data_IF_048685812461
#
_entry.id   IF_048685812461
#
_cell.length_a   1.000
_cell.length_b   1.000
_cell.length_c   1.000
_cell.angle_alpha   90.00
_cell.angle_beta   90.00
_cell.angle_gamma   90.00
#
_symmetry.space_group_name_H-M   'P 1'
#
loop_
_entity.id
_entity.type
_entity.pdbx_description
1 polymer ?
#
# COMPACT_ATOMS: atom_id res chain seq x y z
N UNK A 1 -18.39 27.07 -10.77
CA UNK A 1 -17.57 26.71 -10.32
C UNK A 1 -18.79 26.86 -8.90
N UNK A 2 -18.77 27.97 -8.61
CA UNK A 2 -19.47 28.61 -7.06
C UNK A 2 -20.57 28.17 -7.04
N UNK A 3 -21.80 27.92 -8.28
CA UNK A 3 -23.16 27.22 -7.84
C UNK A 3 -22.89 26.01 -7.45
N UNK A 4 -21.88 25.59 -7.98
CA UNK A 4 -21.71 23.62 -7.93
C UNK A 4 -21.12 23.66 -6.15
N UNK A 5 -20.49 24.41 -5.86
CA UNK A 5 -19.71 24.32 -4.32
C UNK A 5 -20.69 24.47 -3.69
N UNK A 6 -21.57 25.15 -3.75
CA UNK A 6 -23.12 25.80 -2.60
C UNK A 6 -24.17 24.89 -2.62
N UNK A 7 -24.40 23.94 -3.83
CA UNK A 7 -25.51 22.44 -3.91
C UNK A 7 -24.60 21.28 -3.48
N UNK A 8 -23.76 21.10 -2.94
CA UNK A 8 -22.48 20.12 -2.54
C UNK A 8 -22.98 20.09 -1.12
N UNK A 9 -23.06 18.67 -1.04
CA UNK A 9 -22.98 18.14 0.35
C UNK A 9 -21.67 18.58 1.34
N UNK A 10 -20.38 18.26 0.26
CA UNK A 10 -19.06 18.93 0.88
C UNK A 10 -18.28 18.74 -0.24
N UNK A 11 -16.64 19.74 -0.04
CA UNK A 11 -15.99 19.78 -0.78
C UNK A 11 -14.69 19.15 -0.69
N UNK A 12 -14.26 18.39 -1.01
CA UNK A 12 -13.07 17.33 -0.74
C UNK A 12 -11.54 17.90 -1.92
N UNK A 13 -10.75 17.99 -1.59
CA UNK A 13 -9.59 17.70 -2.59
C UNK A 13 -9.36 16.34 -2.97
N UNK A 14 -8.78 16.97 -4.21
CA UNK A 14 -8.10 15.53 -4.53
C UNK A 14 -6.20 15.97 -5.06
N UNK A 15 -5.68 14.89 -4.68
CA UNK A 15 -4.10 15.15 -4.78
C UNK A 15 -3.94 14.88 -6.19
N UNK A 16 -3.59 15.66 -6.69
CA UNK A 16 -3.25 15.93 -8.46
C UNK A 16 -1.71 15.56 -8.82
N UNK A 17 -1.00 15.51 -7.78
CA UNK A 17 0.34 15.04 -7.97
C UNK A 17 0.80 13.76 -7.16
N UNK A 18 1.84 13.48 -7.95
CA UNK A 18 2.78 12.20 -7.74
C UNK A 18 4.03 12.35 -7.15
N UNK A 19 4.09 12.03 -5.66
CA UNK A 19 5.33 11.66 -5.26
C UNK A 19 5.96 10.88 -5.44
N UNK A 20 7.35 11.11 -5.50
CA UNK A 20 8.34 10.13 -6.03
C UNK A 20 8.97 10.33 -7.58
N UNK A 21 10.26 10.07 -7.37
CA UNK A 21 10.74 9.71 -8.90
C UNK A 21 10.16 8.62 -9.66
N UNK A 22 9.66 7.46 -9.36
CA UNK A 22 8.93 6.75 -10.34
C UNK A 22 7.58 7.08 -10.72
N UNK A 23 6.89 8.49 -10.24
CA UNK A 23 5.74 8.54 -10.83
C UNK A 23 4.17 7.24 -10.13
N UNK A 24 4.82 6.52 -9.21
CA UNK A 24 3.95 5.45 -8.84
C UNK A 24 3.32 6.18 -7.58
N UNK A 25 1.36 6.17 -7.36
CA UNK A 25 0.68 6.42 -6.49
C UNK A 25 0.45 5.40 -5.10
N UNK A 26 2.05 5.20 -4.15
CA UNK A 26 1.42 4.47 -3.31
C UNK A 26 0.98 4.52 -1.80
N UNK A 27 0.49 6.06 -1.92
CA UNK A 27 -0.17 6.54 -0.49
C UNK A 27 -1.25 7.72 -1.29
N UNK A 28 -1.96 8.01 -0.16
CA UNK A 28 -3.45 8.31 -0.52
C UNK A 28 -3.33 9.30 0.92
N UNK A 29 -3.57 10.72 0.87
CA UNK A 29 -3.69 11.47 1.94
C UNK A 29 -4.63 12.07 1.91
N UNK A 30 -5.21 11.43 3.33
CA UNK A 30 -6.79 11.88 3.81
C UNK A 30 -7.25 13.39 4.32
N UNK A 31 -6.36 14.01 4.77
CA UNK A 31 -6.44 15.57 5.28
C UNK A 31 -5.29 16.05 5.09
N UNK A 32 -5.54 17.14 4.52
CA UNK A 32 -4.50 18.47 4.19
C UNK A 32 -4.53 19.49 5.37
N UNK A 33 -3.75 19.64 5.86
CA UNK A 33 -3.73 20.75 6.80
C UNK A 33 -3.35 22.16 5.41
N UNK A 34 -4.31 23.60 5.48
CA UNK A 34 -4.45 24.89 4.61
C UNK A 34 -4.79 25.92 5.29
N UNK A 35 -3.95 26.47 6.17
CA UNK A 35 -4.26 27.68 6.82
C UNK A 35 -5.10 27.77 8.05
N UNK A 36 -4.37 26.48 8.78
CA UNK A 36 -4.72 25.92 10.00
C UNK A 36 -6.30 25.27 10.08
N UNK A 37 -6.68 24.80 8.78
CA UNK A 37 -7.78 23.71 8.68
C UNK A 37 -7.21 22.88 8.19
N UNK A 38 -7.83 21.64 8.62
CA UNK A 38 -7.83 20.42 8.04
C UNK A 38 -8.96 19.99 7.00
N UNK A 39 -8.35 20.13 5.74
CA UNK A 39 -9.45 19.72 4.89
C UNK A 39 -9.56 18.58 4.41
N UNK A 40 -10.55 17.41 3.98
CA UNK A 40 -10.35 16.11 3.80
C UNK A 40 -10.29 15.73 1.89
N UNK A 41 -9.82 14.75 2.21
CA UNK A 41 -9.19 14.31 0.44
C UNK A 41 -10.82 14.10 -0.29
N UNK A 42 -11.30 14.07 -1.10
CA UNK A 42 -12.55 13.62 -1.74
C UNK A 42 -12.98 12.13 -1.37
N UNK A 43 -11.99 11.34 -0.99
CA UNK A 43 -12.08 9.85 -1.06
C UNK A 43 -12.54 9.30 0.08
N UNK A 44 -11.96 10.20 1.20
CA UNK A 44 -12.32 10.27 2.64
C UNK A 44 -13.67 10.93 3.15
N UNK A 45 -13.86 12.17 2.12
CA UNK A 45 -15.55 12.54 2.33
C UNK A 45 -16.40 11.35 1.64
N UNK A 46 -16.16 10.57 0.65
CA UNK A 46 -17.06 10.12 -0.44
C UNK A 46 -17.67 8.58 0.97
N UNK A 47 -16.18 8.17 1.62
CA UNK A 47 -16.24 7.15 2.52
C UNK A 47 -17.56 7.49 3.82
N UNK A 48 -17.14 8.61 4.10
CA UNK A 48 -17.78 9.18 5.24
C UNK A 48 -19.50 9.25 5.30
N UNK A 49 -19.56 9.97 3.76
CA UNK A 49 -21.23 9.90 3.28
C UNK A 49 -21.91 8.57 3.34
N UNK A 50 -21.16 7.98 2.41
CA UNK A 50 -21.12 6.85 2.28
C UNK A 50 -21.84 5.83 3.29
N UNK A 51 -21.39 6.15 4.76
CA UNK A 51 -21.16 5.79 5.80
C UNK A 51 -22.09 5.92 6.64
N UNK A 52 -23.27 7.29 6.05
CA UNK A 52 -23.93 7.81 6.99
C UNK A 52 -23.08 8.40 8.25
N UNK A 53 -22.06 9.09 8.21
CA UNK A 53 -21.10 9.36 9.30
C UNK A 53 -21.62 11.04 8.95
N UNK A 54 -22.22 11.79 9.91
CA UNK A 54 -22.42 13.24 9.99
C UNK A 54 -21.26 13.74 10.23
N UNK A 55 -21.17 15.21 9.43
CA UNK A 55 -20.03 15.87 9.37
C UNK A 55 -20.06 16.69 10.72
N UNK A 56 -21.38 16.35 11.70
CA UNK A 56 -21.16 16.39 13.52
C UNK A 56 -19.82 16.07 14.00
N UNK A 57 -19.61 15.09 13.54
CA UNK A 57 -18.23 14.39 14.05
C UNK A 57 -16.88 14.69 13.27
N UNK A 58 -16.02 15.47 14.36
CA UNK A 58 -15.03 15.89 13.92
C UNK A 58 -13.84 14.70 14.23
N UNK A 59 -13.24 14.61 12.68
CA UNK A 59 -11.83 13.16 13.03
C UNK A 59 -10.85 13.34 14.00
N UNK A 60 -10.73 12.53 14.74
CA UNK A 60 -9.17 12.34 15.67
C UNK A 60 -8.22 11.74 15.05
N UNK A 61 -7.44 12.11 15.47
CA UNK A 61 -6.27 11.45 14.89
C UNK A 61 -5.46 10.89 16.44
N UNK A 62 -5.60 9.38 16.60
CA UNK A 62 -5.19 9.03 17.52
C UNK A 62 -4.63 7.54 17.38
N UNK A 63 -3.31 6.86 17.88
CA UNK A 63 -2.65 6.18 17.78
C UNK A 63 -1.87 5.64 16.68
N UNK A 64 -2.15 6.55 15.51
CA UNK A 64 -1.58 6.48 14.44
C UNK A 64 -3.01 5.79 13.52
N UNK A 65 -4.06 5.98 13.82
CA UNK A 65 -5.17 5.95 13.04
C UNK A 65 -6.19 7.18 12.98
N UNK A 66 -7.08 7.65 11.98
CA UNK A 66 -7.96 8.34 11.46
C UNK A 66 -9.37 7.71 12.09
N UNK A 67 -9.63 8.30 12.86
CA UNK A 67 -11.38 7.70 13.79
C UNK A 67 -12.21 8.63 13.52
N UNK A 68 -13.36 8.19 13.07
CA UNK A 68 -14.94 9.08 12.84
C UNK A 68 -15.81 7.99 13.07
N UNK A 69 -16.20 8.21 14.55
CA UNK A 69 -17.30 7.41 14.76
C UNK A 69 -16.89 5.91 14.48
N UNK A 70 -17.53 5.30 14.15
CA UNK A 70 -17.29 3.70 13.71
C UNK A 70 -16.41 3.59 12.97
N UNK A 71 -15.93 4.04 12.06
CA UNK A 71 -14.69 4.18 10.78
C UNK A 71 -13.49 4.24 11.58
N UNK A 72 -12.87 3.20 11.38
CA UNK A 72 -10.94 3.53 12.19
C UNK A 72 -10.08 3.32 10.98
N UNK A 73 -9.37 4.23 9.82
CA UNK A 73 -8.88 4.18 9.10
C UNK A 73 -7.25 4.39 9.51
N UNK A 74 -6.34 2.87 9.54
CA UNK A 74 -4.58 2.95 10.43
C UNK A 74 -4.15 3.98 9.11
N UNK A 75 -3.21 4.55 9.75
CA UNK A 75 -2.53 5.47 9.04
C UNK A 75 -1.02 5.14 8.56
N UNK A 76 -0.22 5.72 7.65
CA UNK A 76 1.12 5.38 6.79
C UNK A 76 1.81 6.89 7.18
N UNK A 77 1.68 7.52 8.52
CA UNK A 77 2.44 8.66 8.95
C UNK A 77 1.44 9.63 8.84
N UNK A 78 1.68 11.30 8.72
CA UNK A 78 1.14 12.19 8.51
C UNK A 78 -0.22 12.35 7.63
N UNK A 79 -1.62 11.59 8.28
CA UNK A 79 -3.22 11.36 7.52
C UNK A 79 -3.07 10.98 6.30
N UNK A 80 -1.60 10.12 6.45
CA UNK A 80 -1.90 9.53 4.55
C UNK A 80 -2.35 7.80 4.60
N UNK A 81 -2.73 7.06 4.18
CA UNK A 81 -3.18 5.83 4.04
C UNK A 81 -2.50 5.05 2.55
N UNK A 82 -2.03 4.03 2.89
CA UNK A 82 -1.93 3.09 1.80
C UNK A 82 -3.09 2.28 1.24
N UNK A 83 -4.04 2.62 0.06
CA UNK A 83 -5.44 1.59 -0.10
C UNK A 83 -4.44 0.42 -0.81
N UNK A 84 -5.74 -0.27 -1.12
CA UNK A 84 -5.83 -1.56 -1.65
C UNK A 84 -5.99 -1.39 -3.16
N UNK A 85 -5.46 -1.87 -3.86
CA UNK A 85 -5.32 -1.68 -5.47
C UNK A 85 -6.03 -2.73 -5.66
N UNK A 86 -7.49 -2.88 -6.08
CA UNK A 86 -8.10 -4.04 -6.12
C UNK A 86 -7.76 -4.58 -7.78
N UNK A 87 -7.71 -5.33 -7.99
CA UNK A 87 -7.88 -6.55 -9.01
C UNK A 87 -8.78 -7.05 -9.59
N UNK A 88 -9.43 -7.32 -10.62
CA UNK A 88 -10.08 -8.36 -11.32
C UNK A 88 -10.18 -9.62 -11.60
N UNK A 89 -10.57 -11.13 -11.37
CA UNK A 89 -9.88 -12.05 -12.38
C UNK A 89 -10.44 -11.35 -13.66
N UNK A 90 -9.27 -12.14 -14.49
CA UNK A 90 -9.85 -11.92 -15.92
C UNK A 90 -9.64 -10.77 -16.75
N UNK A 91 -8.78 -9.94 -16.19
CA UNK A 91 -8.43 -8.93 -16.83
C UNK A 91 -9.63 -7.56 -16.98
N UNK A 92 -10.54 -8.30 -16.16
CA UNK A 92 -11.68 -7.20 -16.22
C UNK A 92 -11.67 -6.19 -15.42
N UNK A 93 -11.93 -4.84 -15.45
CA UNK A 93 -11.72 -3.75 -14.45
C UNK A 93 -12.48 -3.71 -12.98
N UNK A 94 -11.71 -3.92 -11.74
CA UNK A 94 -12.61 -3.85 -10.54
C UNK A 94 -13.96 -3.53 -10.51
N UNK A 95 -13.57 -2.21 -11.18
CA UNK A 95 -15.19 -1.76 -10.72
C UNK A 95 -16.19 -1.21 -12.29
N UNK A 96 -17.35 -1.49 -12.50
CA UNK A 96 -17.76 -1.30 -13.68
C UNK A 96 -17.37 0.04 -13.81
N UNK A 97 -17.55 0.58 -15.26
CA UNK A 97 -17.09 2.04 -16.15
C UNK A 97 -18.16 2.26 -16.88
N UNK A 98 -19.06 3.17 -17.28
CA UNK A 98 -19.96 3.44 -18.14
C UNK A 98 -19.09 4.79 -18.66
N UNK A 99 -19.78 4.90 -19.65
CA UNK A 99 -19.36 6.05 -20.67
C UNK A 99 -20.73 7.24 -20.34
N UNK A 100 -20.01 8.49 -19.76
CA UNK A 100 -21.12 9.58 -19.74
C UNK A 100 -22.41 9.59 -20.59
N UNK A 101 -21.84 9.53 -22.27
CA UNK A 101 -22.67 8.98 -23.21
C UNK A 101 -23.93 8.22 -22.81
N UNK A 102 -23.15 6.85 -23.20
CA UNK A 102 -24.23 5.83 -22.87
C UNK A 102 -25.10 6.10 -21.43
N UNK A 103 -24.90 6.61 -20.39
CA UNK A 103 -25.55 6.74 -19.48
C UNK A 103 -26.74 7.85 -20.04
N UNK A 104 -26.44 8.91 -20.65
CA UNK A 104 -27.49 10.04 -21.21
C UNK A 104 -28.36 9.58 -21.94
N UNK A 105 -28.01 8.86 -22.76
CA UNK A 105 -28.68 8.16 -24.07
C UNK A 105 -29.71 6.92 -24.14
N UNK A 106 -29.43 6.42 -22.66
CA UNK A 106 -30.01 4.80 -22.33
C UNK A 106 -30.72 5.30 -21.15
N UNK A 107 -32.13 5.46 -21.40
CA UNK A 107 -32.92 5.46 -19.75
C UNK A 107 -32.32 3.93 -19.00
N UNK A 108 -31.30 4.29 -18.23
CA UNK A 108 -31.56 3.01 -17.58
C UNK A 108 -32.33 3.19 -15.82
N UNK A 109 -32.29 2.22 -15.43
CA UNK A 109 -33.21 2.11 -14.08
C UNK A 109 -33.30 2.37 -13.48
N UNK A 110 -33.39 3.71 -12.69
CA UNK A 110 -33.50 4.35 -11.22
C UNK A 110 -32.37 2.76 -10.26
N UNK A 111 -33.21 1.82 -10.03
CA UNK A 111 -33.05 0.75 -9.18
C UNK A 111 -30.95 0.49 -9.35
N UNK A 112 -30.76 0.77 -10.92
CA UNK A 112 -29.36 -0.01 -11.00
C UNK A 112 -28.07 1.09 -10.10
N UNK A 113 -28.82 2.06 -9.61
CA UNK A 113 -28.06 3.47 -8.88
C UNK A 113 -28.27 3.37 -7.92
N UNK A 114 -29.39 2.79 -7.15
CA UNK A 114 -29.68 3.01 -5.49
C UNK A 114 -28.33 1.51 -4.81
N UNK A 115 -28.27 2.48 -3.75
CA UNK A 115 -27.24 1.95 -3.10
C UNK A 115 -25.86 1.84 -2.90
N UNK A 116 -25.55 2.41 -4.37
CA UNK A 116 -24.24 2.85 -5.05
C UNK A 116 -23.68 4.37 -5.15
N UNK A 117 -22.18 4.01 -5.14
CA UNK A 117 -21.47 5.38 -4.81
C UNK A 117 -21.37 5.58 -6.39
N UNK A 118 -21.22 6.73 -7.01
CA UNK A 118 -21.38 7.01 -8.56
C UNK A 118 -19.88 7.82 -8.61
N UNK A 119 -18.99 7.23 -9.35
CA UNK A 119 -17.83 8.67 -9.19
C UNK A 119 -17.58 8.92 -10.73
N UNK A 120 -17.49 10.30 -10.76
CA UNK A 120 -17.64 11.21 -12.61
C UNK A 120 -16.65 11.88 -12.95
N UNK A 121 -15.94 10.98 -13.69
CA UNK A 121 -14.16 11.73 -13.77
C UNK A 121 -14.10 11.54 -15.07
N UNK A 122 -13.05 12.23 -15.84
CA UNK A 122 -12.15 11.64 -17.12
C UNK A 122 -11.23 10.56 -16.88
N UNK A 123 -11.43 9.80 -17.75
CA UNK A 123 -10.28 8.49 -17.99
C UNK A 123 -10.00 8.60 -19.55
N UNK A 124 -9.50 9.89 -19.85
CA UNK A 124 -8.89 10.21 -21.18
C UNK A 124 -7.30 10.92 -20.64
N UNK A 125 -6.36 10.20 -20.50
CA UNK A 125 -5.13 10.36 -20.30
C UNK A 125 -4.35 11.92 -21.33
N UNK A 126 -5.74 12.66 -22.26
CA UNK A 126 -5.00 13.68 -22.35
C UNK A 126 -5.87 15.21 -21.79
N UNK A 127 -6.72 14.52 -21.22
CA UNK A 127 -7.37 15.71 -20.43
C UNK A 127 -6.51 15.46 -18.71
N UNK A 128 -6.43 14.10 -18.63
CA UNK A 128 -5.69 13.66 -17.36
C UNK A 128 -4.78 12.63 -17.02
N UNK A 129 -3.51 13.16 -16.63
CA UNK A 129 -2.42 11.96 -16.88
C UNK A 129 -2.76 10.62 -16.16
N UNK A 130 -2.42 9.45 -16.78
CA UNK A 130 -3.10 8.38 -15.85
C UNK A 130 -1.61 8.04 -14.58
N UNK A 131 -1.62 7.70 -13.65
CA UNK A 131 -1.46 7.76 -12.78
C UNK A 131 -0.81 6.45 -12.09
N UNK A 132 0.60 5.75 -11.91
CA UNK A 132 0.94 4.68 -11.90
C UNK A 132 0.89 4.07 -10.38
N UNK A 133 0.51 3.14 -10.26
CA UNK A 133 -0.07 1.92 -9.15
C UNK A 133 1.24 1.23 -8.53
N UNK A 134 0.86 0.44 -7.92
CA UNK A 134 1.85 -0.76 -7.22
C UNK A 134 1.52 -2.07 -8.08
N UNK A 135 2.18 -2.73 -8.58
CA UNK A 135 1.08 -3.92 -9.44
C UNK A 135 1.93 -3.67 -11.05
N UNK A 136 1.97 -2.18 -10.97
CA UNK A 136 2.25 -2.08 -12.29
C UNK A 136 1.35 -1.30 -13.59
N UNK A 137 -0.26 -1.31 -13.21
CA UNK A 137 -1.04 -0.68 -13.47
C UNK A 137 -1.00 0.69 -13.93
N UNK A 138 -1.79 1.41 -15.08
CA UNK A 138 -2.08 2.87 -15.02
C UNK A 138 -3.73 3.17 -14.79
N UNK A 139 -4.17 3.89 -13.58
CA UNK A 139 -5.02 3.98 -13.61
C UNK A 139 -5.50 5.55 -13.98
N UNK A 140 -6.78 5.87 -14.60
CA UNK A 140 -7.06 7.25 -14.59
C UNK A 140 -7.94 7.86 -13.08
N UNK A 141 -7.02 9.14 -12.83
CA UNK A 141 -7.45 9.67 -11.10
C UNK A 141 -8.89 9.08 -10.66
N UNK A 142 -9.81 9.02 -11.68
CA UNK A 142 -11.41 8.59 -10.89
C UNK A 142 -11.42 7.38 -10.78
N UNK A 143 -10.15 6.28 -11.54
CA UNK A 143 -10.34 4.84 -11.29
C UNK A 143 -9.89 4.87 -10.15
N UNK A 144 -8.74 5.40 -9.57
CA UNK A 144 -7.95 5.63 -8.41
C UNK A 144 -8.44 6.23 -7.36
N UNK A 145 -9.41 7.02 -7.32
CA UNK A 145 -10.11 7.20 -6.31
C UNK A 145 -10.83 6.29 -5.78
N UNK A 146 -11.84 5.78 -6.84
CA UNK A 146 -12.91 4.17 -6.51
C UNK A 146 -11.66 3.73 -5.46
N UNK A 147 -10.86 3.57 -6.41
CA UNK A 147 -9.70 2.23 -4.94
C UNK A 147 -9.97 2.84 -3.64
N UNK A 148 -9.50 3.88 -3.78
CA UNK A 148 -9.33 4.81 -2.30
C UNK A 148 -10.40 4.63 -1.97
N UNK A 149 -11.90 5.10 -2.39
CA UNK A 149 -12.94 5.27 -1.33
C UNK A 149 -13.65 3.31 -0.62
N UNK A 150 -13.44 2.21 -1.66
CA UNK A 150 -13.53 1.15 -1.10
C UNK A 150 -12.59 0.37 -0.54
N UNK A 151 -11.19 0.93 -0.52
CA UNK A 151 -10.34 0.47 0.83
C UNK A 151 -10.56 1.29 2.38
N UNK A 152 -11.21 2.85 2.17
CA UNK A 152 -11.33 3.17 3.12
C UNK A 152 -12.82 2.56 4.10
N UNK A 153 -13.80 2.41 3.15
CA UNK A 153 -15.20 1.64 3.39
C UNK A 153 -15.11 0.34 3.76
N UNK A 154 -14.19 -0.08 3.18
CA UNK A 154 -13.73 -1.81 3.92
C UNK A 154 -12.87 -2.32 4.65
N UNK A 155 -12.07 -1.09 4.65
CA UNK A 155 -10.99 -1.16 5.93
C UNK A 155 -9.63 -1.78 5.38
N UNK A 156 -9.36 -2.19 4.14
CA UNK A 156 -8.50 -2.69 2.94
C UNK A 156 -7.57 -1.77 3.03
N UNK A 157 -6.22 -1.30 3.97
CA UNK A 157 -5.33 -0.33 4.16
C UNK A 157 -4.02 -1.15 4.58
N UNK A 158 -3.09 -0.69 3.66
CA UNK A 158 -1.76 -1.89 4.38
C UNK A 158 -1.21 -0.70 5.25
N UNK A 159 -0.64 -1.37 6.60
CA UNK A 159 -0.26 -1.07 7.55
C UNK A 159 1.08 -1.51 8.14
N UNK A 160 1.79 -0.53 8.74
CA UNK A 160 3.22 -1.27 9.46
C UNK A 160 2.60 -1.18 10.84
N UNK A 161 3.21 -2.40 11.19
CA UNK A 161 2.62 -2.65 13.42
C UNK A 161 3.54 -1.94 14.02
N UNK A 162 3.24 -1.16 14.78
CA UNK A 162 3.95 -0.72 15.98
C UNK A 162 5.13 -1.11 16.25
N UNK A 163 5.06 -2.35 16.32
CA UNK A 163 6.32 -3.44 16.51
C UNK A 163 7.26 -3.97 15.31
N UNK A 164 7.03 -3.76 14.05
CA UNK A 164 6.89 -3.86 13.19
C UNK A 164 8.84 -3.46 13.12
N UNK A 165 8.96 -2.34 13.32
CA UNK A 165 10.31 -1.79 13.31
C UNK A 165 11.28 -2.50 14.63
N UNK A 166 10.69 -2.80 15.12
CA UNK A 166 11.92 -3.06 16.78
C UNK A 166 12.14 -4.70 15.88
N UNK A 167 11.01 -5.73 15.36
CA UNK A 167 11.37 -6.61 14.36
C UNK A 167 12.50 -6.51 13.39
N UNK A 168 12.15 -5.53 12.67
CA UNK A 168 12.96 -5.37 11.46
C UNK A 168 14.53 -5.36 12.08
N UNK A 169 14.95 -4.91 13.13
CA UNK A 169 16.26 -4.83 13.58
C UNK A 169 16.45 -5.66 14.79
N UNK A 170 15.42 -6.35 15.48
CA UNK A 170 16.08 -7.51 16.15
C UNK A 170 15.92 -8.77 14.78
N UNK A 171 15.53 -8.77 13.87
CA UNK A 171 16.28 -10.12 12.48
C UNK A 171 17.22 -9.81 11.79
N UNK A 172 17.36 -8.44 11.58
CA UNK A 172 18.84 -8.21 11.03
C UNK A 172 19.55 -8.40 12.05
N UNK A 173 19.50 -8.00 13.24
CA UNK A 173 20.85 -8.63 14.28
C UNK A 173 21.09 -9.97 14.13
N UNK A 174 20.01 -10.71 14.18
CA UNK A 174 20.25 -12.17 14.49
C UNK A 174 20.53 -12.35 12.93
N UNK A 175 20.36 -12.21 11.92
CA UNK A 175 20.71 -11.81 10.81
C UNK A 175 22.45 -12.06 10.78
N UNK A 176 22.69 -11.39 11.63
CA UNK A 176 24.34 -10.57 11.30
C UNK A 176 24.90 -11.93 12.28
N UNK A 177 24.46 -12.26 13.50
CA UNK A 177 25.08 -13.00 14.66
C UNK A 177 25.24 -14.39 13.24
N UNK A 178 24.53 -14.83 13.06
CA UNK A 178 24.19 -16.17 11.56
C UNK A 178 25.23 -16.15 11.04
N UNK A 179 25.68 -15.25 10.55
CA UNK A 179 26.32 -15.01 9.02
C UNK A 179 27.85 -14.94 10.21
N UNK A 180 28.13 -14.37 11.08
CA UNK A 180 29.02 -13.87 11.80
C UNK A 180 29.45 -15.28 13.06
N UNK A 181 28.54 -15.67 13.03
CA UNK A 181 28.95 -17.36 14.40
C UNK A 181 28.42 -18.56 13.72
N UNK A 182 27.34 -18.46 13.22
CA UNK A 182 26.99 -20.02 12.85
C UNK A 182 27.34 -19.86 11.45
N UNK A 183 27.08 -19.77 10.95
CA UNK A 183 27.86 -19.89 8.96
C UNK A 183 29.17 -20.68 9.05
N UNK A 184 30.03 -20.25 9.72
CA UNK A 184 31.40 -20.59 9.92
C UNK A 184 32.06 -21.53 10.60
N UNK A 185 30.64 -22.25 11.74
CA UNK A 185 30.99 -23.60 12.22
C UNK A 185 30.38 -24.42 11.39
N UNK A 186 29.30 -24.50 10.44
CA UNK A 186 28.47 -25.19 9.55
C UNK A 186 29.48 -25.23 8.29
N UNK A 187 30.09 -26.85 7.46
CA UNK A 187 30.66 -26.90 6.46
C UNK A 187 29.45 -25.95 5.42
N UNK A 188 30.48 -26.05 4.13
CA UNK A 188 29.59 -25.16 3.45
C UNK A 188 28.26 -25.72 2.84
N UNK A 189 28.05 -26.97 2.41
CA UNK A 189 27.01 -27.46 1.87
C UNK A 189 25.49 -27.38 2.93
N UNK A 190 26.05 -27.55 4.09
CA UNK A 190 24.75 -27.35 4.81
C UNK A 190 24.95 -26.10 5.29
N UNK A 191 25.42 -25.03 5.61
CA UNK A 191 25.69 -23.57 5.58
C UNK A 191 24.85 -22.91 4.91
N UNK A 192 25.46 -23.34 3.44
CA UNK A 192 24.58 -22.77 2.43
C UNK A 192 22.82 -23.36 2.53
N UNK A 193 22.57 -24.38 2.30
CA UNK A 193 20.91 -25.04 2.32
C UNK A 193 20.36 -24.23 3.53
N UNK A 194 21.29 -24.16 4.67
CA UNK A 194 20.26 -23.47 5.74
C UNK A 194 20.01 -22.17 5.79
N UNK A 195 21.29 -21.32 5.05
CA UNK A 195 20.98 -20.04 4.65
C UNK A 195 19.37 -19.39 3.58
N UNK A 196 19.55 -20.20 2.75
CA UNK A 196 18.99 -20.42 2.06
C UNK A 196 17.02 -20.37 2.22
N UNK A 197 16.87 -21.68 3.34
CA UNK A 197 15.62 -22.20 4.06
C UNK A 197 15.34 -21.20 5.02
N UNK A 198 16.33 -20.58 5.06
CA UNK A 198 15.82 -19.41 6.11
C UNK A 198 15.74 -17.95 5.52
N UNK A 199 16.03 -17.87 4.36
CA UNK A 199 15.32 -16.74 3.82
C UNK A 199 13.80 -16.79 2.82
N UNK A 200 13.61 -18.32 2.30
CA UNK A 200 12.76 -18.75 1.84
C UNK A 200 11.35 -18.75 3.15
N UNK A 201 11.86 -18.99 4.38
CA UNK A 201 11.06 -18.94 5.60
C UNK A 201 10.76 -17.58 6.20
N UNK A 202 11.59 -16.91 6.04
CA UNK A 202 11.31 -15.14 6.83
C UNK A 202 10.78 -14.64 5.06
N UNK A 203 10.63 -14.72 3.65
CA UNK A 203 10.09 -14.01 3.10
C UNK A 203 8.41 -14.80 3.08
N UNK A 204 8.42 -16.26 2.97
CA UNK A 204 7.12 -17.00 3.33
C UNK A 204 6.40 -16.27 4.46
N UNK A 205 7.46 -16.31 5.52
CA UNK A 205 6.60 -16.06 6.77
C UNK A 205 5.75 -14.00 6.40
N UNK A 206 6.30 -13.44 5.68
CA UNK A 206 6.00 -11.89 5.12
C UNK A 206 4.99 -12.16 4.60
N UNK A 207 5.18 -13.00 3.22
CA UNK A 207 4.02 -12.72 2.38
C UNK A 207 2.67 -13.91 2.95
N UNK A 208 2.53 -14.05 3.60
CA UNK A 208 1.35 -14.80 4.61
C UNK A 208 0.91 -13.78 5.50
N UNK A 209 1.85 -13.39 6.31
CA UNK A 209 1.44 -11.85 7.22
C UNK A 209 0.67 -10.95 6.24
N UNK A 210 1.14 -10.72 4.93
CA UNK A 210 0.57 -9.54 4.54
C UNK A 210 -0.94 -9.46 3.62
N UNK A 211 -0.81 -11.11 3.78
CA UNK A 211 -1.96 -11.56 3.09
C UNK A 211 -3.24 -11.69 4.08
N UNK A 212 -2.55 -12.21 5.06
CA UNK A 212 -3.81 -11.92 6.22
C UNK A 212 -3.90 -11.28 7.22
N UNK A 213 -3.08 -10.29 7.28
CA UNK A 213 -3.65 -8.84 8.09
C UNK A 213 -2.94 -7.36 7.21
N UNK A 214 -2.80 -7.88 6.86
CA UNK A 214 -2.36 -6.76 5.95
C UNK A 214 -1.12 -5.44 6.11
N UNK A 215 -0.73 -6.11 7.06
CA UNK A 215 0.69 -5.50 7.58
C UNK A 215 1.96 -6.12 7.33
N UNK A 216 3.18 -5.18 6.82
CA UNK A 216 4.39 -4.94 6.34
C UNK A 216 5.45 -5.31 7.63
N UNK A 217 5.95 -6.09 7.34
CA UNK A 217 7.29 -6.71 8.67
C UNK A 217 8.56 -6.11 8.20
N UNK A 218 8.93 -5.91 7.10
CA UNK A 218 9.96 -4.83 6.33
C UNK A 218 11.34 -6.47 6.14
N UNK A 219 10.80 -7.64 6.20
CA UNK A 219 11.94 -8.47 6.81
C UNK A 219 12.58 -9.26 5.15
N UNK A 220 12.73 -8.22 4.21
CA UNK A 220 13.33 -8.02 3.05
C UNK A 220 14.85 -7.85 3.44
N UNK A 221 15.15 -7.07 4.10
CA UNK A 221 16.28 -6.10 4.72
C UNK A 221 16.74 -7.11 5.04
N UNK A 222 16.87 -7.48 6.23
CA UNK A 222 17.70 -8.82 7.08
C UNK A 222 17.91 -10.06 5.85
N UNK A 223 16.87 -10.40 4.70
CA UNK A 223 17.05 -11.27 3.82
C UNK A 223 17.97 -11.20 3.01
N UNK A 224 18.19 -9.79 2.84
CA UNK A 224 19.11 -9.18 1.59
C UNK A 224 20.78 -9.26 2.58
N UNK A 225 20.75 -9.27 3.46
CA UNK A 225 21.90 -9.34 4.58
C UNK A 225 22.18 -10.67 4.98
N UNK A 226 21.39 -11.52 4.51
CA UNK A 226 22.29 -12.96 5.23
C UNK A 226 22.44 -13.33 3.61
N UNK A 227 22.17 -12.67 2.55
CA UNK A 227 22.46 -12.99 1.33
C UNK A 227 23.82 -12.89 1.20
N UNK A 228 24.02 -11.47 1.17
CA UNK A 228 25.33 -10.99 1.11
C UNK A 228 26.25 -11.40 2.16
N UNK A 229 25.93 -11.93 3.22
CA UNK A 229 26.72 -12.46 3.87
C UNK A 229 26.98 -13.83 3.75
N UNK A 230 26.00 -14.70 3.22
CA UNK A 230 26.73 -15.90 2.54
C UNK A 230 26.96 -15.67 1.58
N UNK A 231 27.31 -15.13 0.57
CA UNK A 231 28.10 -14.38 -0.86
C UNK A 231 29.39 -14.25 -0.41
N UNK A 232 29.72 -12.82 0.48
CA UNK A 232 31.11 -13.27 0.84
C UNK A 232 31.58 -14.24 1.58
N UNK A 233 31.00 -15.17 2.44
CA UNK A 233 31.62 -16.30 3.18
C UNK A 233 32.05 -17.34 2.36
N UNK A 234 30.92 -17.12 0.87
CA UNK A 234 31.27 -18.26 0.02
C UNK A 234 32.16 -18.06 -0.92
N UNK A 235 32.66 -16.75 -1.50
CA UNK A 235 33.72 -16.16 -1.80
C UNK A 235 35.15 -16.39 -1.20
N UNK A 236 35.17 -15.86 -0.33
CA UNK A 236 36.18 -16.19 0.83
C UNK A 236 36.35 -17.88 1.29
N UNK A 237 36.04 -18.37 0.95
CA UNK A 237 36.07 -19.79 0.93
C UNK A 237 36.56 -20.12 0.05
N UNK A 238 36.21 -19.62 -1.18
CA UNK A 238 36.65 -20.27 -2.94
C UNK A 238 38.19 -19.41 -2.62
N UNK A 239 38.60 -18.15 -2.75
CA UNK A 239 39.56 -17.67 -2.64
C UNK A 239 40.66 -18.05 -1.24
N UNK A 240 40.15 -18.59 -0.85
CA UNK A 240 40.84 -19.53 0.54
C UNK A 240 41.51 -20.83 0.08
N UNK A 241 41.33 -21.24 -1.17
CA UNK A 241 41.18 -22.43 -1.82
C UNK A 241 42.56 -23.35 -1.49
N UNK A 242 42.58 -24.82 -1.67
CA UNK A 242 43.28 -25.58 -1.15
C UNK A 242 45.23 -25.35 -1.34
N UNK A 243 45.60 -24.56 -0.59
CA UNK A 243 47.16 -24.32 -0.13
C UNK A 243 47.41 -25.97 -0.55
N UNK A 244 48.28 -26.37 -1.44
CA UNK A 244 48.23 -27.73 -1.80
C UNK A 244 49.32 -27.92 -1.15
N UNK A 245 49.12 -28.75 -0.26
CA UNK A 245 49.97 -29.77 0.87
C UNK A 245 51.33 -30.76 -0.14
N UNK A 246 51.90 -29.63 -0.92
CA UNK A 246 52.58 -30.25 -1.40
C UNK A 246 54.32 -30.73 -0.30
N UNK A 247 54.32 -32.07 0.06
CA UNK A 247 55.52 -32.72 0.47
C UNK A 247 54.76 -34.25 0.52
#
# INVERSE_FOLDING_TARGET
>A
IALFGQAAAGVGYVPIGVEGADRVVREATLLLGLDGAAVPSLAFLTAMHSLHLGAAQSPSLEGGALRLGGLVVPLSGAARMRPHIYTAPQGKPPFPVLSLHSVLSTSLAAAQWQGKIVLVGSTTPRLQPLLGVPGGALLAPVELLAHQVSSIRQGHVYTEPVWGAALMWASLAAMVLWVAAALPRWGLLPGVAASLALAVALLGLEWVWLQQWGQWLHLVFPVLVLLAGLAAHVARLLLQGPVASGQ
#
